data_IF_830568352494
#
_entry.id   IF_830568352494
#
_cell.length_a   1.000
_cell.length_b   1.000
_cell.length_c   1.000
_cell.angle_alpha   90.00
_cell.angle_beta   90.00
_cell.angle_gamma   90.00
#
_symmetry.space_group_name_H-M   'P 1'
#
loop_
_entity.id
_entity.type
_entity.pdbx_description
1 polymer ?
#
# COMPACT_ATOMS: atom_id res chain seq x y z
N UNK A 1 10.62 21.73 24.26
CA UNK A 1 9.74 20.89 23.24
C UNK A 1 10.96 19.64 23.32
N UNK A 2 9.50 18.82 24.16
CA UNK A 2 10.10 17.18 24.36
C UNK A 2 11.14 16.83 22.97
N UNK A 3 11.97 15.99 22.93
CA UNK A 3 12.47 14.93 22.08
C UNK A 3 11.69 14.07 21.82
N UNK A 4 10.72 14.05 20.66
CA UNK A 4 9.94 12.54 20.28
C UNK A 4 11.12 11.72 20.55
N UNK A 5 11.29 11.05 21.44
CA UNK A 5 11.98 9.35 21.68
C UNK A 5 11.27 8.36 20.55
N UNK A 6 12.64 7.95 20.05
CA UNK A 6 12.16 6.59 19.14
C UNK A 6 11.74 6.05 20.53
N UNK A 7 10.94 4.48 19.50
CA UNK A 7 10.94 3.48 20.51
C UNK A 7 12.33 2.43 20.58
N UNK A 8 12.72 2.26 21.76
CA UNK A 8 14.07 2.06 21.80
C UNK A 8 13.98 0.20 21.57
N UNK A 9 12.57 -0.43 21.92
CA UNK A 9 12.66 -1.43 21.47
C UNK A 9 12.32 -1.74 20.52
N UNK A 10 11.66 -0.88 19.50
CA UNK A 10 11.94 -0.97 18.08
C UNK A 10 12.87 -1.89 17.60
N UNK A 11 12.52 -2.44 16.20
CA UNK A 11 13.50 -3.71 15.10
C UNK A 11 14.50 -2.41 14.21
N UNK A 12 15.84 -2.79 14.23
CA UNK A 12 16.79 -2.13 13.57
C UNK A 12 16.45 -2.15 11.92
N UNK A 13 16.11 -3.86 12.09
CA UNK A 13 15.89 -4.33 10.48
C UNK A 13 14.55 -5.45 10.32
N UNK A 14 13.20 -5.29 9.78
CA UNK A 14 12.43 -6.07 9.93
C UNK A 14 13.29 -7.27 9.09
N UNK A 15 12.47 -8.72 9.79
CA UNK A 15 13.24 -9.89 9.24
C UNK A 15 13.01 -9.87 7.52
N UNK A 16 13.62 -10.36 6.89
CA UNK A 16 13.35 -10.49 5.21
C UNK A 16 12.05 -11.41 4.88
N UNK A 17 11.31 -12.70 5.98
CA UNK A 17 10.31 -13.11 5.28
C UNK A 17 9.08 -12.12 5.71
N UNK A 18 9.08 -11.48 6.44
CA UNK A 18 8.23 -10.11 7.05
C UNK A 18 8.01 -9.38 6.14
N UNK A 19 9.38 -8.80 5.26
CA UNK A 19 9.24 -7.96 4.14
C UNK A 19 8.65 -8.83 2.74
N UNK A 20 9.14 -10.00 2.75
CA UNK A 20 8.50 -11.12 1.46
C UNK A 20 6.77 -10.99 1.31
N UNK A 21 6.63 -11.63 2.82
CA UNK A 21 5.13 -11.91 2.79
C UNK A 21 4.27 -10.46 3.21
N UNK A 22 4.84 -9.58 3.11
CA UNK A 22 3.71 -7.80 2.86
C UNK A 22 3.82 -7.25 1.89
N UNK A 23 5.04 -8.17 0.69
CA UNK A 23 4.70 -7.73 -0.52
C UNK A 23 4.04 -8.83 -1.44
N UNK A 24 4.10 -10.14 -0.85
CA UNK A 24 3.24 -10.95 -1.79
C UNK A 24 1.90 -10.72 -1.76
N UNK A 25 1.37 -10.08 -0.23
CA UNK A 25 -0.22 -9.61 -0.07
C UNK A 25 -0.26 -8.34 -0.74
N UNK A 26 0.88 -7.69 -1.17
CA UNK A 26 0.55 -6.61 -1.53
C UNK A 26 0.19 -6.63 -3.13
N UNK A 27 1.19 -7.35 -3.70
CA UNK A 27 0.76 -7.94 -5.00
C UNK A 27 0.02 -8.70 -5.00
N UNK A 28 -1.02 -9.80 -5.08
CA UNK A 28 -2.30 -10.07 -3.99
C UNK A 28 -3.52 -9.34 -4.50
N UNK A 29 -3.17 -8.59 -3.35
CA UNK A 29 -4.57 -7.21 -3.23
C UNK A 29 -4.89 -6.22 -4.45
N UNK A 30 -2.97 -6.11 -5.07
CA UNK A 30 -3.58 -5.34 -6.60
C UNK A 30 -4.42 -6.49 -7.64
N UNK A 31 -3.67 -7.56 -7.62
CA UNK A 31 -3.84 -8.84 -8.74
C UNK A 31 -5.53 -9.00 -8.83
N UNK A 32 -6.08 -8.95 -7.05
CA UNK A 32 -7.54 -9.41 -7.42
C UNK A 32 -8.29 -7.93 -7.94
N UNK A 33 -7.66 -6.95 -7.54
CA UNK A 33 -8.07 -5.29 -8.09
C UNK A 33 -8.20 -5.07 -9.09
N UNK A 34 -6.76 -5.24 -9.92
CA UNK A 34 -6.99 -5.78 -11.13
C UNK A 34 -7.68 -6.31 -12.60
N UNK A 35 -7.58 -7.90 -11.84
CA UNK A 35 -8.33 -8.80 -12.23
C UNK A 35 -9.97 -8.73 -12.15
N UNK A 36 -10.47 -8.21 -11.03
CA UNK A 36 -11.68 -8.26 -10.79
C UNK A 36 -12.28 -6.96 -12.08
N UNK A 37 -11.50 -5.80 -12.05
CA UNK A 37 -11.34 -4.53 -12.82
C UNK A 37 -11.52 -4.68 -14.33
N UNK A 38 -10.72 -5.99 -14.41
CA UNK A 38 -10.33 -6.26 -16.39
C UNK A 38 -11.41 -6.56 -16.99
N UNK A 39 -12.58 -7.03 -16.42
CA UNK A 39 -14.03 -7.11 -16.89
C UNK A 39 -14.39 -6.17 -17.57
N UNK A 40 -14.11 -4.55 -16.84
CA UNK A 40 -14.88 -3.27 -17.46
C UNK A 40 -13.99 -2.83 -18.49
N UNK A 41 -14.41 -3.43 -19.83
CA UNK A 41 -13.58 -2.71 -20.99
C UNK A 41 -14.36 -1.66 -21.43
N UNK A 42 -13.79 -0.82 -22.28
CA UNK A 42 -14.49 0.32 -22.69
C UNK A 42 -14.06 0.39 -24.15
N UNK A 43 -14.27 -0.03 -25.80
CA UNK A 43 -13.52 -0.03 -26.68
C UNK A 43 -13.10 -1.49 -26.90
N UNK A 44 -13.42 -2.82 -26.27
CA UNK A 44 -12.55 -3.91 -26.08
C UNK A 44 -11.49 -3.51 -25.02
N UNK A 45 -10.53 -2.46 -24.87
CA UNK A 45 -9.37 -2.35 -23.53
C UNK A 45 -10.46 -2.24 -22.10
N UNK A 46 -9.08 -2.75 -21.36
CA UNK A 46 -9.58 -2.76 -19.86
C UNK A 46 -9.13 -1.37 -19.16
N UNK A 47 -9.19 -0.17 -19.80
CA UNK A 47 -8.83 1.17 -19.42
C UNK A 47 -8.97 1.40 -17.87
N UNK A 48 -9.61 1.02 -17.16
CA UNK A 48 -9.93 1.51 -15.53
C UNK A 48 -9.02 0.90 -14.98
N UNK A 49 -8.59 -0.68 -15.60
CA UNK A 49 -7.61 -1.49 -14.70
C UNK A 49 -6.07 -1.24 -15.06
N UNK A 50 -6.06 -0.67 -16.16
CA UNK A 50 -4.65 -0.09 -16.59
C UNK A 50 -4.79 1.23 -16.03
N UNK A 51 -5.06 2.44 -15.95
CA UNK A 51 -5.23 3.21 -15.23
C UNK A 51 -4.84 3.53 -13.80
N UNK A 52 -5.61 2.40 -12.97
CA UNK A 52 -5.28 2.03 -11.47
C UNK A 52 -4.32 1.21 -11.32
N UNK A 53 -3.88 0.37 -12.25
CA UNK A 53 -2.55 -0.23 -11.99
C UNK A 53 -1.34 0.74 -12.34
N UNK A 54 -1.35 2.05 -13.18
CA UNK A 54 -0.61 2.65 -13.46
C UNK A 54 -0.31 3.90 -12.31
N UNK A 55 -1.40 4.01 -11.54
CA UNK A 55 -1.82 5.22 -10.78
C UNK A 55 -1.16 4.48 -9.47
N UNK A 56 -1.30 3.45 -9.04
CA UNK A 56 -0.78 2.50 -8.01
C UNK A 56 0.57 2.63 -7.99
N UNK A 57 1.65 2.01 -9.41
CA UNK A 57 2.42 2.41 -9.49
C UNK A 57 3.43 3.46 -9.17
N UNK A 58 2.69 4.50 -9.78
CA UNK A 58 3.39 5.85 -9.80
C UNK A 58 3.55 6.60 -8.41
N UNK A 59 2.27 6.22 -7.92
CA UNK A 59 2.14 7.38 -6.41
C UNK A 59 3.07 5.86 -5.52
N UNK A 60 2.63 4.45 -5.04
CA UNK A 60 3.26 3.88 -4.54
C UNK A 60 4.65 3.91 -4.60
N UNK A 61 5.47 3.31 -5.88
CA UNK A 61 6.64 3.60 -6.51
C UNK A 61 7.60 4.89 -6.17
N UNK A 62 7.01 5.88 -6.33
CA UNK A 62 7.40 6.99 -6.71
C UNK A 62 7.12 8.02 -5.47
N UNK A 63 5.81 8.57 -5.81
CA UNK A 63 5.66 10.12 -5.23
C UNK A 63 5.28 9.51 -3.68
N UNK A 64 5.20 8.79 -3.23
CA UNK A 64 4.49 8.29 -1.69
C UNK A 64 6.22 7.82 -0.99
N UNK A 65 7.14 7.00 -2.02
CA UNK A 65 8.29 6.51 -1.61
C UNK A 65 9.01 8.48 -1.43
N UNK A 66 9.28 8.97 -2.26
CA UNK A 66 9.87 10.38 -2.42
C UNK A 66 9.50 11.09 -0.82
N UNK A 67 8.44 10.96 -0.79
CA UNK A 67 7.12 11.85 0.28
C UNK A 67 7.88 11.99 1.77
N UNK A 68 7.68 10.53 1.78
CA UNK A 68 7.37 9.78 2.95
C UNK A 68 8.30 9.05 3.67
N UNK A 69 9.25 8.23 2.72
CA UNK A 69 10.57 7.45 2.85
C UNK A 69 11.61 8.10 3.05
N UNK A 70 11.78 9.25 2.79
CA UNK A 70 13.36 9.64 2.65
C UNK A 70 13.08 10.17 3.96
N UNK A 71 12.37 10.63 4.55
CA UNK A 71 12.14 11.00 6.08
C UNK A 71 11.73 10.15 7.50
N UNK A 72 12.32 8.42 7.03
CA UNK A 72 11.67 8.00 7.90
C UNK A 72 13.29 7.21 8.14
N UNK A 73 12.94 6.95 9.75
CA UNK A 73 14.52 5.99 10.56
C UNK A 73 14.91 5.04 9.46
N UNK A 74 13.84 4.83 8.64
CA UNK A 74 14.36 3.10 8.06
C UNK A 74 14.79 3.78 6.52
N UNK A 75 15.61 4.73 6.42
CA UNK A 75 15.83 5.16 5.01
C UNK A 75 17.32 4.36 5.00
N UNK A 76 17.24 3.03 3.99
CA UNK A 76 18.61 2.73 3.97
C UNK A 76 18.63 1.72 4.75
N UNK A 77 17.19 1.39 5.40
CA UNK A 77 17.17 0.23 6.30
C UNK A 77 16.03 -0.86 5.87
N UNK A 78 15.88 -2.06 6.09
CA UNK A 78 15.01 -2.78 5.86
C UNK A 78 13.99 -2.53 6.89
N UNK A 79 12.67 -1.92 6.30
CA UNK A 79 11.14 -1.58 7.11
C UNK A 79 10.50 -2.75 6.91
N UNK A 80 9.03 -3.00 7.37
CA UNK A 80 8.60 -3.92 7.02
C UNK A 80 7.84 -3.94 6.21
N UNK A 81 8.28 -3.08 4.86
CA UNK A 81 7.65 -3.62 3.41
C UNK A 81 8.87 -3.39 2.45
N UNK A 82 9.92 -3.26 3.26
CA UNK A 82 11.48 -3.14 2.38
C UNK A 82 11.77 -1.26 2.00
N UNK A 83 10.57 -0.68 2.19
CA UNK A 83 10.21 0.31 1.45
C UNK A 83 11.41 1.72 1.38
N UNK A 84 11.82 1.75 2.92
CA UNK A 84 12.98 2.70 2.99
C UNK A 84 14.32 2.35 2.46
N UNK A 85 14.79 0.77 2.15
CA UNK A 85 15.97 0.56 0.87
C UNK A 85 15.46 0.61 -0.14
N UNK A 86 14.15 0.90 -0.66
CA UNK A 86 13.67 0.88 -2.18
C UNK A 86 13.70 2.59 -2.28
N UNK A 87 13.27 3.29 -1.46
CA UNK A 87 13.62 4.76 -1.34
C UNK A 87 14.99 5.14 -1.47
N UNK A 88 16.03 4.93 -0.69
CA UNK A 88 17.22 5.30 -0.36
C UNK A 88 18.36 4.73 -1.89
N UNK A 89 17.28 4.20 -2.85
CA UNK A 89 18.13 3.68 -4.26
C UNK A 89 17.68 4.53 -4.97
N UNK A 90 16.72 5.39 -5.18
CA UNK A 90 15.40 5.96 -6.27
C UNK A 90 15.56 8.08 -5.51
N UNK A 91 16.14 8.15 -4.82
CA UNK A 91 15.71 9.35 -4.04
C UNK A 91 17.12 9.18 -2.97
N UNK A 92 17.27 10.97 -2.76
CA UNK A 92 18.38 11.25 -1.78
C UNK A 92 17.73 11.50 -0.38
N UNK A 93 17.85 11.79 0.85
CA UNK A 93 17.79 11.76 1.97
C UNK A 93 17.02 13.03 2.73
N UNK A 94 15.67 12.94 2.65
CA UNK A 94 15.17 14.30 2.98
C UNK A 94 14.48 15.17 1.84
N UNK A 95 14.58 14.46 0.64
CA UNK A 95 14.86 15.15 -0.39
C UNK A 95 12.89 15.07 -0.79
N UNK A 96 11.62 14.61 0.18
CA UNK A 96 10.81 15.04 -0.68
C UNK A 96 9.89 16.02 0.85
N UNK A 97 8.75 16.44 0.99
CA UNK A 97 7.69 16.85 2.01
C UNK A 97 7.08 15.68 2.94
N UNK A 98 6.97 15.72 4.03
CA UNK A 98 6.70 14.91 5.04
C UNK A 98 5.30 14.86 4.79
N UNK A 99 4.88 16.15 5.10
CA UNK A 99 3.85 16.95 5.55
C UNK A 99 2.58 16.42 4.38
N UNK A 100 3.24 16.60 3.20
CA UNK A 100 2.40 16.30 1.99
C UNK A 100 2.43 14.91 1.72
N UNK A 101 3.83 13.91 2.04
CA UNK A 101 3.05 12.67 1.76
C UNK A 101 2.35 11.99 3.08
N UNK A 102 2.16 12.37 3.70
CA UNK A 102 1.46 11.96 5.42
C UNK A 102 -0.39 12.04 4.41
N UNK A 103 -0.80 13.04 4.07
CA UNK A 103 -1.73 13.57 3.44
C UNK A 103 -1.82 12.50 2.24
N UNK A 104 -1.72 12.42 0.93
CA UNK A 104 -1.25 11.75 -0.03
C UNK A 104 -1.31 10.44 0.20
N UNK A 105 -0.58 10.06 1.15
CA UNK A 105 -0.85 8.35 1.60
C UNK A 105 -2.44 7.87 1.72
N UNK A 106 -3.04 9.03 2.90
CA UNK A 106 -4.63 8.97 3.13
C UNK A 106 -5.35 8.45 2.01
N UNK A 107 -5.08 9.92 0.99
CA UNK A 107 -5.89 9.92 -0.12
C UNK A 107 -5.55 8.26 -0.88
N UNK A 108 -4.31 8.51 -1.18
CA UNK A 108 -4.24 7.15 -2.19
C UNK A 108 -4.61 5.84 -1.65
N UNK A 109 -4.20 5.44 -0.47
CA UNK A 109 -4.44 4.15 0.03
C UNK A 109 -6.17 3.83 0.15
N UNK A 110 -7.10 5.32 0.22
CA UNK A 110 -8.78 5.24 0.42
C UNK A 110 -9.16 5.24 -1.41
N UNK A 111 -8.68 5.42 -2.45
CA UNK A 111 -8.86 5.50 -3.34
C UNK A 111 -8.33 4.15 -4.09
N UNK A 112 -7.32 3.68 -3.65
CA UNK A 112 -6.85 2.43 -4.18
C UNK A 112 -7.86 1.26 -3.89
N UNK A 113 -8.45 1.87 -2.47
CA UNK A 113 -9.19 0.47 -1.88
C UNK A 113 -10.57 1.00 -2.61
N UNK A 114 -11.26 2.17 -2.36
CA UNK A 114 -12.72 2.52 -2.85
C UNK A 114 -12.84 2.03 -4.54
N UNK A 115 -11.64 2.21 -5.15
CA UNK A 115 -12.21 2.02 -6.64
C UNK A 115 -12.14 0.79 -7.21
N UNK A 116 -12.13 -0.34 -6.40
CA UNK A 116 -12.24 -1.83 -6.94
C UNK A 116 -13.54 -2.60 -6.25
N UNK A 117 -13.78 -1.55 -4.89
CA UNK A 117 -14.91 -2.25 -4.27
C UNK A 117 -16.37 -1.50 -4.59
N UNK A 118 -16.22 -0.60 -5.60
CA UNK A 118 -16.90 0.06 -6.99
C UNK A 118 -17.33 -0.50 -7.93
N UNK A 119 -15.90 -0.83 -8.52
CA UNK A 119 -15.75 -1.17 -10.43
C UNK A 119 -16.02 -2.53 -10.26
N UNK A 120 -15.75 -4.01 -9.22
CA UNK A 120 -15.79 -4.86 -9.14
C UNK A 120 -17.35 -5.63 -9.17
N UNK A 121 -17.96 -4.25 -8.47
CA UNK A 121 -19.91 -5.21 -8.26
C UNK A 121 -20.14 -4.57 -9.76
N UNK A 122 -20.09 -3.42 -10.11
CA UNK A 122 -19.99 -2.84 -11.59
C UNK A 122 -20.13 -4.01 -12.86
N UNK A 123 -19.29 -4.61 -12.85
CA UNK A 123 -18.51 -5.37 -13.73
C UNK A 123 -19.68 -6.90 -13.45
N UNK A 124 -19.45 -7.16 -12.55
CA UNK A 124 -20.20 -8.43 -12.41
C UNK A 124 -22.03 -8.18 -12.40
N UNK A 125 -22.18 -7.02 -12.36
CA UNK A 125 -24.00 -6.66 -12.70
C UNK A 125 -24.15 -6.70 -14.18
N UNK A 126 -22.82 -5.78 -14.87
CA UNK A 126 -22.85 -5.56 -16.05
C UNK A 126 -22.70 -6.93 -17.62
N UNK A 127 -22.17 -7.90 -16.41
CA UNK A 127 -21.35 -9.18 -17.06
C UNK A 127 -21.79 -10.44 -15.98
N UNK A 128 -22.95 -10.96 -16.10
CA UNK A 128 -23.14 -12.45 -15.64
C UNK A 128 -22.37 -13.29 -15.94
N UNK A 129 -21.55 -13.22 -16.73
CA UNK A 129 -20.82 -14.84 -16.98
C UNK A 129 -19.76 -14.26 -15.80
N UNK A 130 -19.34 -13.06 -15.27
CA UNK A 130 -18.42 -12.75 -14.83
C UNK A 130 -19.07 -12.29 -13.45
N UNK A 131 -20.03 -12.92 -12.62
CA UNK A 131 -20.29 -13.13 -11.62
C UNK A 131 -19.35 -13.93 -10.78
N UNK A 132 -19.21 -15.08 -10.83
CA UNK A 132 -18.48 -15.92 -10.29
C UNK A 132 -16.85 -15.73 -9.85
N UNK A 133 -16.38 -15.32 -11.26
CA UNK A 133 -15.08 -14.92 -10.92
C UNK A 133 -14.55 -13.56 -10.61
N UNK A 134 -15.23 -12.42 -10.71
CA UNK A 134 -15.90 -11.33 -10.28
C UNK A 134 -16.02 -11.22 -8.69
N UNK A 135 -16.84 -12.26 -8.33
CA UNK A 135 -17.26 -12.58 -6.63
C UNK A 135 -16.18 -12.80 -5.81
N UNK A 136 -15.08 -14.07 -6.46
CA UNK A 136 -14.39 -14.52 -5.91
C UNK A 136 -12.99 -13.68 -5.83
N UNK A 137 -12.43 -12.90 -6.73
CA UNK A 137 -11.93 -11.26 -6.90
C UNK A 137 -12.21 -10.08 -5.88
N UNK A 138 -13.21 -9.86 -5.16
CA UNK A 138 -14.02 -9.31 -4.53
C UNK A 138 -13.85 -9.87 -2.97
N UNK A 139 -14.13 -10.83 -3.25
CA UNK A 139 -13.83 -11.30 -1.51
C UNK A 139 -12.57 -11.67 -1.04
N UNK A 140 -11.70 -12.10 -2.52
CA UNK A 140 -9.99 -12.21 -2.29
C UNK A 140 -9.36 -10.39 -1.54
N UNK A 141 -9.68 -9.85 -2.35
CA UNK A 141 -9.51 -8.37 -2.38
C UNK A 141 -9.96 -8.04 -0.88
N UNK A 142 -11.28 -8.31 -0.60
CA UNK A 142 -11.56 -7.47 0.87
C UNK A 142 -10.80 -8.33 1.84
N UNK A 143 -10.98 -9.77 1.79
CA UNK A 143 -9.57 -10.75 2.71
C UNK A 143 -8.97 -10.05 2.49
N UNK A 144 -8.02 -10.03 1.95
CA UNK A 144 -6.63 -9.38 1.65
C UNK A 144 -6.46 -7.95 2.62
N UNK A 145 -7.65 -7.04 2.62
CA UNK A 145 -7.44 -5.84 3.20
C UNK A 145 -7.46 -6.31 4.75
N UNK A 146 -8.25 -7.02 5.20
CA UNK A 146 -8.50 -7.26 6.61
C UNK A 146 -7.12 -8.22 7.39
N UNK A 147 -6.07 -9.05 6.47
CA UNK A 147 -5.46 -9.82 6.87
C UNK A 147 -4.46 -8.39 7.34
N UNK A 148 -4.38 -7.55 6.04
CA UNK A 148 -3.41 -6.67 5.76
C UNK A 148 -3.31 -5.23 6.79
N UNK A 149 -4.64 -5.64 7.54
CA UNK A 149 -4.31 -3.90 8.65
C UNK A 149 -4.04 -4.95 9.97
N UNK A 150 -3.91 -6.07 10.06
CA UNK A 150 -3.58 -6.98 11.29
C UNK A 150 -1.76 -6.86 11.57
N UNK A 151 -1.43 -7.22 9.78
CA UNK A 151 0.10 -7.62 9.53
C UNK A 151 0.47 -5.80 9.96
N UNK A 152 -0.12 -4.93 9.63
CA UNK A 152 0.59 -3.64 9.73
C UNK A 152 0.25 -2.94 11.23
N UNK A 153 -0.61 -3.28 11.94
CA UNK A 153 -0.34 -2.92 13.09
C UNK A 153 0.09 -3.95 13.71
N UNK A 154 0.93 -4.61 13.93
CA UNK A 154 2.04 -5.83 14.25
C UNK A 154 3.29 -5.27 13.58
N UNK A 155 3.11 -5.09 12.49
CA UNK A 155 4.66 -4.04 11.70
C UNK A 155 4.70 -2.57 12.46
N UNK A 156 3.57 -1.74 12.73
CA UNK A 156 4.30 -0.48 13.54
C UNK A 156 4.06 -0.79 14.93
N UNK A 157 3.46 -1.53 15.53
CA UNK A 157 3.91 -1.76 17.21
C UNK A 157 5.29 -2.12 17.75
N UNK A 158 6.02 -2.68 16.12
CA UNK A 158 7.44 -3.29 16.42
C UNK A 158 8.39 -2.16 16.10
N UNK A 159 7.98 -0.53 15.36
CA UNK A 159 9.10 0.55 14.59
C UNK A 159 9.53 0.82 15.58
N UNK A 160 10.68 1.41 15.39
CA UNK A 160 11.15 2.73 15.94
C UNK A 160 10.93 3.58 15.72
N UNK A 161 10.22 4.26 15.26
CA UNK A 161 9.43 5.26 15.32
C UNK A 161 7.67 5.82 15.52
N UNK A 162 7.24 4.70 15.94
CA UNK A 162 5.99 4.39 16.19
C UNK A 162 5.09 5.31 17.29
N UNK A 163 6.18 6.34 17.97
CA UNK A 163 5.04 7.53 18.57
C UNK A 163 4.86 8.50 18.02
N UNK A 164 6.51 8.38 16.62
CA UNK A 164 6.73 9.91 16.03
C UNK A 164 5.40 10.02 14.66
N UNK A 165 5.45 9.11 14.02
CA UNK A 165 5.32 8.63 12.58
C UNK A 165 3.45 9.50 12.81
N UNK A 166 2.87 10.04 12.21
CA UNK A 166 2.16 10.32 11.58
C UNK A 166 0.88 9.32 11.07
N UNK A 167 1.81 8.41 10.34
CA UNK A 167 1.11 6.71 9.75
C UNK A 167 1.20 5.88 10.61
N UNK A 168 1.34 5.83 11.75
CA UNK A 168 1.71 4.66 12.25
C UNK A 168 0.52 4.20 12.67
N UNK A 169 0.23 2.61 12.71
CA UNK A 169 -0.68 2.00 12.90
C UNK A 169 -1.05 1.38 14.72
N UNK A 170 0.15 1.67 15.02
CA UNK A 170 0.20 1.05 16.75
C UNK A 170 -0.02 1.79 17.67
N UNK A 171 -0.99 2.81 17.18
CA UNK A 171 -2.07 4.15 18.21
C UNK A 171 -3.20 3.71 18.35
#
# INVERSE_FOLDING_TARGET
MEKQKLYEKGLENYPKPTVVLTNVLLLLWFGFAVYGMSALKLGGLPIISITYMLFAFSMLGFVLRKHLCTHCYYYNKLCGMGWGKLSSRLFKEKSGNYELGVKLAGLTWGLLAIAPIIAIPIAMFLRGEFLVPGGISLTGFLAIILVSQFVRKRGCAQCKMRYICKASAAK
#
